data_IF_845841599379
#
_entry.id   IF_845841599379
#
_cell.length_a   1.000
_cell.length_b   1.000
_cell.length_c   1.000
_cell.angle_alpha   90.00
_cell.angle_beta   90.00
_cell.angle_gamma   90.00
#
_symmetry.space_group_name_H-M   'P 1'
#
loop_
_entity.id
_entity.type
_entity.pdbx_description
1 polymer ?
#
# COMPACT_ATOMS: atom_id res chain seq x y z
N UNK A 1 2.85 -8.86 -0.61
CA UNK A 1 2.28 -8.18 -0.72
C UNK A 1 1.23 -8.08 0.59
N UNK A 2 1.00 -9.09 1.08
CA UNK A 2 0.23 -9.08 2.59
C UNK A 2 1.03 -8.28 3.32
N UNK A 3 2.37 -7.95 3.97
CA UNK A 3 2.72 -7.09 4.58
C UNK A 3 2.91 -5.54 4.54
N UNK A 4 2.98 -5.35 3.11
CA UNK A 4 2.28 -4.29 2.83
C UNK A 4 0.87 -3.58 2.96
N UNK A 5 -0.42 -4.80 3.05
CA UNK A 5 -1.82 -4.46 3.63
C UNK A 5 -1.57 -4.34 5.00
N UNK A 6 -0.83 -4.64 5.98
CA UNK A 6 -1.03 -5.09 7.20
C UNK A 6 0.04 -3.50 7.76
N UNK A 7 1.00 -3.17 6.49
CA UNK A 7 1.79 -1.71 6.89
C UNK A 7 0.45 -0.43 6.81
N UNK A 8 -0.28 -0.80 5.82
CA UNK A 8 -1.37 0.54 5.43
C UNK A 8 -2.38 0.48 6.36
N UNK A 9 -2.69 -0.98 7.06
CA UNK A 9 -3.96 -1.19 8.29
C UNK A 9 -3.22 -0.72 9.43
N UNK A 10 -2.35 -1.13 9.90
CA UNK A 10 -1.68 -0.29 11.10
C UNK A 10 -1.39 1.17 11.17
N UNK A 11 -1.17 1.89 10.62
CA UNK A 11 -1.39 3.26 10.35
C UNK A 11 -2.52 4.08 9.05
N UNK A 12 -3.40 4.96 9.71
CA UNK A 12 -3.67 5.28 8.12
C UNK A 12 -3.09 6.57 7.73
N UNK A 13 -1.91 7.32 8.74
CA UNK A 13 -1.51 8.76 8.43
C UNK A 13 -0.26 7.86 7.76
N UNK A 14 0.35 6.47 7.60
CA UNK A 14 1.27 6.26 6.67
C UNK A 14 1.42 6.53 5.25
N UNK A 15 1.99 6.84 4.55
CA UNK A 15 2.42 7.10 3.01
C UNK A 15 2.58 5.84 2.38
N UNK A 16 1.48 5.48 1.18
CA UNK A 16 2.22 4.68 0.10
C UNK A 16 3.18 4.72 -0.36
N UNK A 17 3.98 5.54 -0.86
CA UNK A 17 5.27 5.77 -1.13
C UNK A 17 6.34 5.00 0.46
N UNK A 18 6.11 5.13 1.54
CA UNK A 18 6.84 4.72 3.10
C UNK A 18 6.71 3.59 2.66
N UNK A 19 5.67 2.97 2.38
CA UNK A 19 5.40 1.74 2.47
C UNK A 19 5.89 0.63 0.93
N UNK A 20 5.81 1.09 0.38
CA UNK A 20 6.24 1.09 -0.93
C UNK A 20 7.77 0.35 -0.66
N UNK A 21 8.63 1.64 -0.60
CA UNK A 21 10.40 1.64 -0.35
C UNK A 21 10.32 0.18 1.17
N UNK A 22 9.68 0.58 2.15
CA UNK A 22 9.70 -0.91 3.31
C UNK A 22 9.51 -1.76 3.10
N UNK A 23 8.76 -2.44 1.49
CA UNK A 23 8.48 -3.31 1.03
C UNK A 23 9.06 -4.21 -0.44
N UNK A 24 10.39 -3.12 -0.41
CA UNK A 24 11.67 -3.23 -1.36
C UNK A 24 11.39 -2.57 -3.38
N UNK A 25 10.46 -1.64 -2.96
CA UNK A 25 9.46 -1.02 -4.41
C UNK A 25 10.61 0.32 -4.54
N UNK A 26 11.66 0.56 -5.52
CA UNK A 26 12.00 1.73 -5.75
C UNK A 26 11.08 2.81 -6.43
N UNK A 27 9.62 2.58 -6.29
CA UNK A 27 8.52 3.84 -6.32
C UNK A 27 7.24 3.23 -6.25
N UNK A 28 6.48 4.17 -5.45
CA UNK A 28 5.35 4.42 -5.38
C UNK A 28 4.02 3.53 -6.34
N UNK A 29 4.69 4.17 -7.41
CA UNK A 29 4.00 3.80 -8.97
C UNK A 29 4.33 2.35 -9.49
N UNK A 30 5.36 2.14 -9.37
CA UNK A 30 5.54 0.43 -9.51
C UNK A 30 4.96 -0.37 -7.78
N UNK A 31 4.93 -0.02 -7.13
CA UNK A 31 4.14 -0.63 -5.98
C UNK A 31 3.01 -0.46 -6.48
N UNK A 32 2.27 0.50 -6.78
CA UNK A 32 0.83 0.45 -6.83
C UNK A 32 0.54 -0.30 -8.21
N UNK A 33 0.90 -0.24 -8.99
CA UNK A 33 0.96 -1.47 -10.11
C UNK A 33 0.82 -2.80 -9.54
N UNK A 34 1.68 -3.12 -8.73
CA UNK A 34 1.34 -4.36 -7.97
C UNK A 34 0.81 -4.28 -7.19
N UNK A 35 0.23 -3.71 -6.32
CA UNK A 35 -0.94 -3.85 -5.50
C UNK A 35 -1.82 -4.05 -6.19
N UNK A 36 -2.19 -3.45 -6.97
CA UNK A 36 -3.49 -3.04 -7.42
C UNK A 36 -4.24 -4.47 -8.31
N UNK A 37 -2.78 -5.25 -8.85
CA UNK A 37 -3.05 -6.74 -9.32
C UNK A 37 -3.31 -7.47 -8.23
N UNK A 38 -2.53 -7.30 -7.39
CA UNK A 38 -2.61 -8.09 -6.11
C UNK A 38 -4.17 -8.40 -5.20
N UNK A 39 -4.81 -6.90 -4.89
CA UNK A 39 -5.72 -6.41 -4.19
C UNK A 39 -7.08 -5.64 -4.58
N UNK A 40 -7.04 -6.23 -6.02
CA UNK A 40 -8.07 -5.39 -7.07
C UNK A 40 -8.35 -3.90 -6.84
N UNK A 41 -7.87 -3.49 -5.92
CA UNK A 41 -7.45 -1.84 -5.96
C UNK A 41 -6.08 -0.71 -5.69
N UNK A 42 -6.01 0.20 -5.70
CA UNK A 42 -4.58 1.10 -5.57
C UNK A 42 -4.31 0.65 -3.91
N UNK A 43 -3.48 1.25 -3.91
CA UNK A 43 -2.98 1.43 -2.47
C UNK A 43 -3.65 2.54 -1.73
N UNK A 44 -3.68 3.35 -1.88
CA UNK A 44 -4.39 4.76 -1.48
C UNK A 44 -6.06 4.62 -1.03
N UNK A 45 -6.36 3.53 -2.28
CA UNK A 45 -7.98 3.74 -2.16
C UNK A 45 -8.42 2.38 -1.08
N UNK A 46 -7.66 1.20 -1.12
CA UNK A 46 -7.22 0.32 -0.08
C UNK A 46 -7.16 0.89 1.51
N UNK A 47 -6.38 1.76 1.59
CA UNK A 47 -5.88 2.25 3.02
C UNK A 47 -7.36 3.39 3.17
N UNK A 48 -7.78 3.63 2.22
CA UNK A 48 -8.99 5.01 2.88
C UNK A 48 -10.09 4.05 3.38
N UNK A 49 -10.40 2.81 2.74
CA UNK A 49 -11.48 1.62 2.70
C UNK A 49 -11.40 1.54 3.77
N UNK A 50 -9.86 1.08 4.60
CA UNK A 50 -9.51 0.10 5.70
C UNK A 50 -8.99 1.18 7.05
N UNK A 51 -9.19 2.63 6.41
CA UNK A 51 -9.01 3.54 7.96
C UNK A 51 -10.17 3.66 8.76
N UNK A 52 -10.17 3.08 9.76
CA UNK A 52 -10.82 2.64 10.94
C UNK A 52 -10.92 4.22 11.80
#
# INVERSE_FOLDING_TARGET
MERAKEMLAADPRRTVTAVALAVGFGSSAHFAKAFRKFAGTTPSAWQRQNAA
#
